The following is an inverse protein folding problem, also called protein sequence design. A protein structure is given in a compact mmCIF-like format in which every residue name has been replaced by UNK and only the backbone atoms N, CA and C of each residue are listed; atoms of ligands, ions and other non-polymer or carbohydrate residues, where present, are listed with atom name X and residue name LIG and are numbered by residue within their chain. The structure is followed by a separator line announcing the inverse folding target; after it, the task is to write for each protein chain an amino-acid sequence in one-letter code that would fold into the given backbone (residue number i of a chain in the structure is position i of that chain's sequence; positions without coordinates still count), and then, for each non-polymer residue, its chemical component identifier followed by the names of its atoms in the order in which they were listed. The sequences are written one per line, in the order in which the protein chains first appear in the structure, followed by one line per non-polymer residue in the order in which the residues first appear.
data_IF_355784507450
#
_entry.id   IF_355784507450
#
_cell.length_a   1.000
_cell.length_b   1.000
_cell.length_c   1.000
_cell.angle_alpha   90.00
_cell.angle_beta   90.00
_cell.angle_gamma   90.00
#
_symmetry.space_group_name_H-M   'P 1'
#
loop_
_entity.id
_entity.type
_entity.pdbx_description
1 polymer ?
#
# COMPACT_ATOMS: atom_id res chain seq x y z
N UNK A 1 -24.42 -0.17 -14.93
CA UNK A 1 -23.85 0.20 -15.90
C UNK A 1 -23.05 -1.24 -16.33
N UNK A 2 -23.96 -2.32 -17.24
CA UNK A 2 -23.46 -3.29 -17.86
C UNK A 2 -23.80 -3.87 -19.38
N UNK A 3 -23.76 -2.42 -19.82
CA UNK A 3 -23.70 -2.54 -21.42
C UNK A 3 -22.37 -2.67 -22.15
N UNK A 4 -22.22 -3.84 -22.80
CA UNK A 4 -21.05 -4.46 -23.61
C UNK A 4 -19.94 -3.25 -24.29
N UNK A 5 -20.80 -2.49 -24.43
CA UNK A 5 -20.01 -1.30 -25.67
C UNK A 5 -19.74 -0.02 -24.59
N UNK A 6 -19.83 0.34 -23.63
CA UNK A 6 -19.34 1.09 -22.90
C UNK A 6 -18.72 0.65 -21.75
N UNK A 7 -18.62 -0.36 -21.47
CA UNK A 7 -17.49 -1.21 -21.01
C UNK A 7 -16.45 -1.19 -21.59
N UNK A 8 -16.61 -1.32 -23.05
CA UNK A 8 -15.16 -1.37 -24.05
C UNK A 8 -14.63 -0.03 -24.41
N UNK A 9 -15.58 1.26 -23.98
CA UNK A 9 -15.03 2.06 -23.70
C UNK A 9 -14.46 2.77 -22.50
N UNK A 10 -15.09 2.66 -21.43
CA UNK A 10 -14.69 2.56 -20.21
C UNK A 10 -13.21 2.31 -19.96
N UNK A 11 -12.58 1.05 -20.50
CA UNK A 11 -11.45 0.19 -20.57
C UNK A 11 -10.46 0.84 -21.36
N UNK A 12 -10.93 1.39 -22.93
CA UNK A 12 -10.29 2.15 -23.63
C UNK A 12 -9.59 3.73 -22.81
N UNK A 13 -10.89 4.37 -22.29
CA UNK A 13 -10.40 5.29 -21.85
C UNK A 13 -9.33 5.35 -20.47
N UNK A 14 -9.60 4.33 -19.73
CA UNK A 14 -8.63 4.34 -18.71
C UNK A 14 -7.09 3.71 -18.98
N UNK A 15 -7.30 2.98 -19.70
CA UNK A 15 -5.69 2.91 -20.87
C UNK A 15 -5.05 3.96 -21.36
N UNK A 16 -5.66 4.89 -22.10
CA UNK A 16 -5.56 5.68 -22.57
C UNK A 16 -4.98 7.23 -21.60
N UNK A 17 -5.70 7.10 -20.39
CA UNK A 17 -5.31 8.00 -19.68
C UNK A 17 -4.26 7.64 -18.79
N UNK A 18 -4.16 6.27 -18.53
CA UNK A 18 -2.69 5.66 -17.55
C UNK A 18 -1.37 5.52 -18.52
N UNK A 19 -1.90 5.76 -19.62
CA UNK A 19 -0.56 5.96 -21.08
C UNK A 19 0.23 7.65 -21.30
N UNK A 20 -1.14 8.10 -20.82
CA UNK A 20 -0.98 9.82 -20.69
C UNK A 20 -0.16 10.30 -19.29
N UNK A 21 -0.26 9.81 -17.99
CA UNK A 21 0.25 9.97 -16.63
C UNK A 21 1.45 9.74 -17.35
N UNK A 22 1.47 8.36 -17.73
CA UNK A 22 2.99 7.65 -17.89
C UNK A 22 3.69 8.61 -18.73
N UNK A 23 3.24 9.30 -19.98
CA UNK A 23 3.94 10.13 -20.52
C UNK A 23 4.78 11.28 -20.33
N UNK A 24 3.61 12.16 -19.65
CA UNK A 24 4.02 13.17 -18.99
C UNK A 24 4.55 12.62 -17.55
N UNK A 25 5.23 11.36 -17.31
CA UNK A 25 5.82 11.01 -15.82
C UNK A 25 5.40 11.36 -14.76
N UNK A 26 4.20 11.46 -14.59
CA UNK A 26 3.30 11.60 -13.36
C UNK A 26 3.78 11.14 -11.84
N UNK A 27 4.35 11.13 -11.40
CA UNK A 27 4.58 10.74 -10.07
C UNK A 27 3.63 9.50 -9.59
N UNK A 28 3.45 8.11 -9.22
CA UNK A 28 2.75 7.00 -8.66
C UNK A 28 1.73 7.52 -7.37
N UNK A 29 2.51 8.91 -6.47
CA UNK A 29 1.51 9.26 -5.60
C UNK A 29 0.66 10.31 -5.86
N UNK A 30 0.92 10.79 -7.27
CA UNK A 30 -0.05 12.19 -7.99
C UNK A 30 -1.53 11.28 -8.26
N UNK A 31 -1.30 10.04 -8.90
CA UNK A 31 -1.98 9.07 -9.30
C UNK A 31 -2.79 8.85 -8.57
N UNK A 32 -2.26 8.14 -7.09
CA UNK A 32 -3.15 7.85 -6.42
C UNK A 32 -4.05 8.93 -6.16
N UNK A 33 -3.91 10.17 -5.82
CA UNK A 33 -4.66 11.11 -5.80
C UNK A 33 -5.91 11.60 -6.72
N UNK A 34 -5.22 11.53 -7.86
CA UNK A 34 -6.49 11.12 -9.28
C UNK A 34 -7.53 10.46 -9.38
N UNK A 35 -6.95 9.18 -8.64
CA UNK A 35 -7.97 8.10 -8.17
C UNK A 35 -8.44 7.85 -7.13
N UNK A 36 -8.71 9.15 -6.29
CA UNK A 36 -9.03 9.23 -5.06
C UNK A 36 -8.90 8.26 -4.02
N UNK A 37 -7.86 7.60 -4.14
CA UNK A 37 -7.58 6.70 -3.40
C UNK A 37 -7.55 6.77 -1.91
N UNK A 38 -6.93 8.35 -1.50
CA UNK A 38 -6.17 8.59 -0.09
C UNK A 38 -7.27 9.22 0.36
N UNK A 39 -8.77 9.02 -0.37
CA UNK A 39 -9.86 9.07 0.80
C UNK A 39 -10.96 7.78 0.54
N UNK A 40 -10.46 7.00 0.28
CA UNK A 40 -10.94 5.72 0.12
C UNK A 40 -11.29 4.79 1.28
N UNK A 41 -10.10 5.34 2.27
CA UNK A 41 -10.05 4.69 3.14
C UNK A 41 -9.88 3.04 3.99
N UNK A 42 -10.98 1.86 4.51
CA UNK A 42 -10.56 0.71 4.79
C UNK A 42 -10.72 0.32 3.48
N UNK A 43 -11.53 0.92 2.18
CA UNK A 43 -11.89 0.22 1.19
C UNK A 43 -10.76 0.42 0.27
N UNK A 44 -9.93 0.83 0.70
CA UNK A 44 -8.84 1.53 -0.23
C UNK A 44 -8.22 0.17 -1.70
N UNK A 45 -7.58 -1.05 -0.36
CA UNK A 45 -7.14 -2.20 -1.00
C UNK A 45 -8.15 -2.94 -2.03
N UNK A 46 -9.45 -3.03 -1.58
CA UNK A 46 -10.64 -3.95 -2.29
C UNK A 46 -11.08 -3.22 -3.65
N UNK A 47 -10.70 -1.70 -3.89
CA UNK A 47 -11.21 -0.94 -4.58
C UNK A 47 -10.51 -1.12 -6.05
N UNK A 48 -11.59 -0.99 -7.08
CA UNK A 48 -11.08 -0.94 -8.47
C UNK A 48 -10.26 -0.18 -9.05
N UNK A 49 -10.04 1.14 -8.17
CA UNK A 49 -9.27 2.15 -8.61
C UNK A 49 -8.16 1.69 -8.16
N UNK A 50 -7.78 1.08 -6.78
CA UNK A 50 -6.91 0.85 -6.69
C UNK A 50 -5.69 -0.42 -7.48
N UNK A 51 -6.20 -1.20 -8.18
CA UNK A 51 -5.65 -2.01 -9.43
C UNK A 51 -5.52 -1.52 -10.65
N UNK A 52 -6.12 -0.64 -10.68
CA UNK A 52 -5.18 0.55 -11.67
C UNK A 52 -4.55 1.27 -11.16
N UNK A 53 -4.48 1.82 -10.20
CA UNK A 53 -3.27 2.53 -9.57
C UNK A 53 -1.84 1.11 -9.14
N UNK A 54 -1.71 0.37 -8.70
CA UNK A 54 -1.20 -0.93 -8.58
C UNK A 54 -0.49 -1.11 -9.86
N UNK A 55 -1.48 -1.05 -11.11
CA UNK A 55 -0.94 -1.39 -12.46
C UNK A 55 0.03 -0.08 -12.94
N UNK A 56 -0.51 0.88 -12.80
CA UNK A 56 0.40 2.19 -12.65
C UNK A 56 1.79 2.25 -12.43
N UNK A 57 1.83 2.08 -10.81
CA UNK A 57 2.72 1.98 -10.21
C UNK A 57 3.58 0.84 -11.15
N UNK A 58 3.73 -0.30 -11.14
CA UNK A 58 4.21 -1.20 -11.68
C UNK A 58 4.86 -0.73 -13.02
N UNK A 59 3.92 -0.15 -14.18
CA UNK A 59 4.53 0.46 -15.39
C UNK A 59 5.18 1.57 -15.31
N UNK A 60 5.08 2.67 -14.35
CA UNK A 60 5.65 3.52 -14.04
C UNK A 60 7.30 3.24 -13.47
N UNK A 61 7.51 1.84 -12.69
CA UNK A 61 8.98 1.54 -12.21
C UNK A 61 9.90 1.12 -13.40
N UNK A 62 8.59 0.18 -14.32
CA UNK A 62 9.25 -0.28 -15.00
C UNK A 62 9.73 0.75 -16.04
N UNK A 63 9.29 1.39 -16.34
CA UNK A 63 9.31 2.72 -17.09
C UNK A 63 10.93 3.59 -16.97
N UNK A 64 10.56 3.63 -15.22
CA UNK A 64 11.46 4.60 -14.82
C UNK A 64 12.32 4.23 -13.41
N UNK A 65 13.07 3.39 -14.20
CA UNK A 65 13.55 2.26 -12.84
C UNK A 65 14.61 3.36 -11.85
N UNK A 66 15.08 4.24 -12.19
CA UNK A 66 15.83 5.25 -11.30
C UNK A 66 14.86 5.90 -10.45
N UNK A 67 13.39 5.96 -10.68
CA UNK A 67 12.59 6.24 -9.62
C UNK A 67 11.90 6.13 -9.30
N UNK A 68 11.88 4.58 -9.01
CA UNK A 68 10.99 3.46 -9.04
C UNK A 68 10.79 3.50 -7.24
N UNK A 69 9.54 3.38 -7.25
CA UNK A 69 8.96 2.95 -5.88
C UNK A 69 8.31 2.00 -5.09
N UNK A 70 8.34 2.04 -3.97
CA UNK A 70 7.35 0.21 -3.40
C UNK A 70 5.75 0.64 -3.35
N UNK A 71 5.22 -0.07 -3.39
CA UNK A 71 3.33 -0.04 -3.32
C UNK A 71 3.68 0.39 -1.98
N UNK A 72 3.83 0.08 -1.09
CA UNK A 72 4.12 0.19 0.77
C UNK A 72 4.63 2.13 0.77
N UNK A 73 5.64 2.55 0.13
CA UNK A 73 6.16 4.04 0.17
C UNK A 73 5.43 4.66 -0.73
N UNK A 74 4.31 4.08 -1.86
CA UNK A 74 3.42 4.48 -2.52
C UNK A 74 2.03 5.23 -1.58
N UNK A 75 2.25 3.95 -0.27
CA UNK A 75 0.91 4.29 0.10
C UNK A 75 1.05 5.38 1.51
N UNK A 76 2.45 5.19 2.05
CA UNK A 76 2.85 6.33 3.14
C UNK A 76 3.27 7.41 2.08
N UNK A 77 2.88 7.54 1.07
CA UNK A 77 3.51 9.39 -0.12
C UNK A 77 3.10 9.74 1.04
N UNK A 78 3.95 11.24 0.40
CA UNK A 78 3.17 12.51 1.46
C UNK A 78 1.74 13.00 0.82
N UNK A 79 0.92 12.85 1.62
CA UNK A 79 -0.46 13.27 1.01
C UNK A 79 -1.83 11.84 1.31
N UNK A 80 -1.01 10.61 1.36
CA UNK A 80 -1.76 9.31 0.99
C UNK A 80 -2.35 9.08 2.64
N UNK A 81 -1.19 8.46 2.63
CA UNK A 81 -1.51 7.38 4.15
C UNK A 81 -0.52 8.27 5.71
N UNK A 82 -0.97 7.89 6.13
CA UNK A 82 -0.11 8.12 7.82
C UNK A 82 -0.55 6.68 8.34
N UNK A 83 0.54 6.21 9.31
CA UNK A 83 1.17 4.63 9.69
C UNK A 83 -0.13 3.96 9.70
N UNK A 84 -0.74 5.00 11.06
CA UNK A 84 -2.01 4.55 11.97
C UNK A 84 -2.85 4.23 10.85
N UNK A 85 -3.08 4.81 10.45
CA UNK A 85 -4.30 5.31 9.05
C UNK A 85 -4.31 4.08 8.29
N UNK A 86 -2.75 3.53 7.61
CA UNK A 86 -2.46 2.44 6.72
C UNK A 86 -2.97 1.06 7.93
N UNK A 87 -2.62 0.93 8.85
CA UNK A 87 -2.99 -0.11 10.01
C UNK A 87 -4.14 -0.70 10.15
N UNK A 88 -5.10 0.21 10.11
CA UNK A 88 -6.71 0.23 9.66
C UNK A 88 -6.92 -0.84 8.89
N UNK A 89 -6.22 0.23 7.67
CA UNK A 89 -6.43 0.01 6.02
C UNK A 89 -6.23 -1.63 5.98
N UNK A 90 -4.97 -1.98 6.74
CA UNK A 90 -4.70 -3.31 6.40
C UNK A 90 -5.14 -4.56 7.37
N UNK A 91 -5.81 -4.25 8.26
CA UNK A 91 -7.00 -4.72 8.76
C UNK A 91 -7.97 -5.02 8.47
N UNK A 92 -8.81 -3.90 7.73
CA UNK A 92 -10.08 -4.02 7.21
C UNK A 92 -9.59 -5.25 5.95
N UNK A 93 -8.68 -4.65 4.95
CA UNK A 93 -8.29 -5.60 3.73
C UNK A 93 -8.17 -7.06 4.04
N UNK A 94 -7.32 -7.44 5.88
CA UNK A 94 -7.14 -8.86 5.80
C UNK A 94 -8.60 -9.82 6.39
N UNK A 95 -9.43 -8.87 6.24
CA UNK A 95 -11.06 -9.42 6.25
C UNK A 95 -11.44 -9.65 5.62
N UNK A 96 -10.98 -9.17 4.18
CA UNK A 96 -11.28 -9.24 3.03
C UNK A 96 -10.93 -10.97 2.35
N UNK A 97 -10.97 -12.11 1.91
CA UNK A 97 -10.53 -13.15 1.11
C UNK A 97 -9.38 -12.55 0.16
N UNK A 98 -10.49 -11.85 -0.88
CA UNK A 98 -9.57 -11.29 -1.98
C UNK A 98 -8.41 -10.33 -1.90
N UNK A 99 -8.45 -9.65 -0.70
CA UNK A 99 -7.20 -8.47 0.09
C UNK A 99 -5.95 -9.17 0.99
N UNK A 100 -6.40 -10.33 1.42
CA UNK A 100 -5.81 -10.99 3.00
C UNK A 100 -4.36 -11.04 2.36
N UNK A 101 -4.08 -11.71 1.73
CA UNK A 101 -2.52 -12.04 1.12
C UNK A 101 -1.99 -10.80 0.65
N UNK A 102 -2.63 -9.97 0.23
CA UNK A 102 -2.06 -8.17 -0.35
C UNK A 102 -1.87 -7.64 1.11
N UNK A 103 -3.16 -7.64 1.82
CA UNK A 103 -2.52 -6.81 3.67
C UNK A 103 -2.04 -7.46 4.39
N UNK A 104 -1.73 -9.12 3.96
CA UNK A 104 -0.37 -9.84 5.05
C UNK A 104 0.96 -9.44 4.35
N UNK A 105 1.44 -9.24 2.87
CA UNK A 105 2.40 -8.98 2.62
C UNK A 105 2.52 -7.32 2.67
N UNK A 106 1.49 -6.46 3.07
CA UNK A 106 2.06 -4.97 3.53
C UNK A 106 2.63 -4.87 4.84
N UNK A 107 1.83 -5.53 5.53
CA UNK A 107 1.70 -5.49 7.15
C UNK A 107 3.64 -6.28 7.03
N UNK A 108 3.72 -7.21 6.45
CA UNK A 108 4.95 -7.61 6.65
C UNK A 108 5.93 -6.43 5.90
N UNK A 109 5.91 -5.75 5.61
CA UNK A 109 6.63 -5.00 4.85
C UNK A 109 6.64 -3.94 5.62
N UNK A 110 5.80 -3.18 6.29
CA UNK A 110 5.72 -2.46 7.07
C UNK A 110 6.82 -3.10 8.48
N UNK A 111 6.35 -3.91 8.76
CA UNK A 111 7.35 -4.11 9.86
C UNK A 111 8.67 -5.00 9.09
N UNK A 112 8.90 -5.10 8.29
CA UNK A 112 10.56 -4.92 7.67
C UNK A 112 10.98 -3.42 7.76
N UNK A 113 10.50 -2.22 7.06
CA UNK A 113 10.38 -1.17 7.92
C UNK A 113 11.16 -0.29 8.67
N UNK A 114 10.12 -0.61 10.17
CA UNK A 114 10.77 -0.74 11.37
C UNK A 114 11.52 -1.32 11.74
N UNK A 115 12.23 -2.62 11.46
CA UNK A 115 13.59 -3.45 11.63
C UNK A 115 14.91 -2.59 11.24
N UNK A 116 14.44 -2.30 9.98
CA UNK A 116 15.53 -1.55 9.14
C UNK A 116 15.68 -0.59 9.53
N UNK A 117 14.84 0.57 10.27
CA UNK A 117 14.90 2.29 10.79
C UNK A 117 15.19 1.79 12.54
N UNK A 118 15.22 0.51 12.73
CA UNK A 118 15.49 0.27 14.27
C UNK A 118 14.31 0.99 14.91
N UNK A 119 13.14 0.95 15.14
CA UNK A 119 12.56 1.38 15.80
C UNK A 119 12.03 0.85 16.87
N UNK A 120 11.78 1.25 17.96
CA UNK A 120 11.84 0.94 19.50
C UNK A 120 10.63 0.29 20.05
N UNK A 121 10.33 -1.19 19.84
CA UNK A 121 8.94 -1.51 20.36
C UNK A 121 8.31 -1.03 21.31
N UNK A 122 8.71 -0.15 22.26
CA UNK A 122 7.77 1.04 23.26
C UNK A 122 7.54 2.04 22.98
N UNK A 123 8.41 2.59 21.49
CA UNK A 123 7.75 3.88 20.71
C UNK A 123 6.57 3.40 19.87
N UNK A 124 6.60 1.99 19.32
CA UNK A 124 5.58 1.31 18.25
C UNK A 124 4.64 1.13 18.91
N UNK A 125 3.87 0.75 20.44
CA UNK A 125 3.26 0.43 21.11
C UNK A 125 2.51 1.55 21.72
N UNK A 126 3.14 2.73 21.65
CA UNK A 126 2.73 4.05 22.18
C UNK A 126 2.02 4.78 21.09
N UNK A 127 2.79 4.40 19.73
CA UNK A 127 2.24 4.71 18.83
C UNK A 127 0.90 4.40 17.93
N UNK A 128 0.28 3.08 18.45
CA UNK A 128 -0.05 2.55 17.87
C UNK A 128 -0.98 1.91 18.98
N UNK A 129 -1.42 2.58 19.89
CA UNK A 129 -2.03 2.51 21.16
C UNK A 129 -3.56 2.44 20.84
N UNK A 130 -4.63 1.31 21.06
CA UNK A 130 -6.23 1.64 20.83
C UNK A 130 -6.32 1.12 19.39
N UNK A 131 -5.45 0.73 18.30
CA UNK A 131 -5.66 0.41 17.24
C UNK A 131 -5.98 -1.07 16.92
N UNK A 132 -6.94 -1.70 16.55
CA UNK A 132 -7.05 -3.39 16.42
C UNK A 132 -6.10 -4.06 16.21
N UNK A 133 -5.36 -3.90 15.16
CA UNK A 133 -4.02 -4.50 14.84
C UNK A 133 -2.58 -4.50 15.55
N UNK A 134 -2.44 -3.28 16.17
CA UNK A 134 -1.13 -3.17 17.08
C UNK A 134 -0.63 -4.10 17.82
N UNK A 135 -1.36 -5.05 18.23
CA UNK A 135 -0.69 -6.09 19.62
C UNK A 135 -0.26 -6.90 18.78
N UNK A 136 -1.01 -7.54 17.45
CA UNK A 136 -0.51 -8.79 16.71
C UNK A 136 0.81 -8.24 15.74
N UNK A 137 0.80 -6.94 15.35
CA UNK A 137 1.55 -5.67 14.76
C UNK A 137 3.39 -6.06 15.30
N UNK A 138 2.67 -5.50 16.59
CA UNK A 138 4.05 -5.27 17.84
C UNK A 138 4.65 -6.82 17.97
N UNK A 139 3.92 -7.75 17.97
CA UNK A 139 4.01 -9.00 18.28
C UNK A 139 4.92 -9.73 17.39
N UNK A 140 4.68 -10.03 16.43
CA UNK A 140 5.77 -10.25 14.59
C UNK A 140 6.60 -9.22 14.39
N UNK A 141 6.58 -8.05 15.15
CA UNK A 141 8.33 -7.16 14.94
C UNK A 141 8.88 -7.67 16.29
N UNK A 142 8.68 -7.90 17.34
CA UNK A 142 9.20 -8.48 18.33
C UNK A 142 10.41 -9.83 18.16
N UNK A 143 9.07 -11.06 17.68
CA UNK A 143 9.79 -12.41 17.16
C UNK A 143 10.88 -11.75 16.09
N UNK A 144 10.28 -10.99 15.17
CA UNK A 144 11.15 -10.86 13.71
C UNK A 144 12.84 -10.65 14.18
N UNK A 145 12.49 -9.43 15.12
CA UNK A 145 13.77 -9.03 16.00
C UNK A 145 14.61 -9.80 16.97
N UNK A 146 13.99 -10.85 17.35
CA UNK A 146 14.82 -12.10 18.23
C UNK A 146 15.01 -12.83 17.46
N UNK A 147 14.90 -13.37 16.29
CA UNK A 147 15.15 -14.13 15.32
C UNK A 147 16.41 -13.60 14.65
N UNK A 148 16.88 -12.60 13.93
CA UNK A 148 17.81 -12.15 13.76
C UNK A 148 18.58 -11.74 14.38
N UNK A 149 17.96 -11.48 15.95
CA UNK A 149 19.55 -11.67 16.75
C UNK A 149 19.92 -12.84 17.04
N UNK A 150 19.52 -13.93 17.19
CA UNK A 150 19.46 -15.53 17.35
C UNK A 150 20.93 -15.88 15.64
N UNK A 151 20.27 -15.07 14.62
CA UNK A 151 21.26 -15.33 13.35
C UNK A 151 22.52 -14.66 13.12
N UNK A 152 22.69 -13.77 13.84
CA UNK A 152 23.95 -12.94 13.81
C UNK A 152 25.13 -13.32 14.94
N UNK A 153 24.30 -14.22 16.24
CA UNK A 153 25.06 -14.58 17.00
C UNK A 153 26.02 -15.89 17.20
#
# INVERSE_FOLDING_TARGET
MNDPSTVKIAKLVQREQSKYWLDEKTPPRIVFHFLKLNKAEEKTLASSDFKVWAKYLNDFNHRYPKEKTTMLDGLMAKGNYIEISLLRIFDAAKKDPSTEKLATNLQNALINKWIVAKEKPAHLRGLFNGVPTSDEMNARYVEKLEALSRNTS
#
